data_IF_823089578755
#
_entry.id   IF_823089578755
#
_cell.length_a   1.000
_cell.length_b   1.000
_cell.length_c   1.000
_cell.angle_alpha   90.00
_cell.angle_beta   90.00
_cell.angle_gamma   90.00
#
_symmetry.space_group_name_H-M   'P 1'
#
loop_
_entity.id
_entity.type
_entity.pdbx_description
1 polymer ?
#
# COMPACT_ATOMS: atom_id res chain seq x y z
N UNK A 1 24.65 8.56 34.03
CA UNK A 1 23.50 8.94 34.11
C UNK A 1 22.23 7.65 33.43
N UNK A 2 22.23 6.79 34.25
CA UNK A 2 22.08 5.14 33.92
C UNK A 2 20.31 4.99 33.14
N UNK A 3 20.78 4.81 31.95
CA UNK A 3 19.88 4.54 30.91
C UNK A 3 18.13 4.43 31.00
N UNK A 4 17.94 3.36 32.43
CA UNK A 4 16.86 2.84 32.94
C UNK A 4 15.87 4.00 32.75
N UNK A 5 16.06 5.35 33.48
CA UNK A 5 14.96 5.97 33.63
C UNK A 5 14.58 6.80 32.21
N UNK A 6 14.72 6.61 31.13
CA UNK A 6 15.02 7.54 29.81
C UNK A 6 13.68 7.34 29.44
N UNK A 7 12.62 8.53 29.64
CA UNK A 7 11.49 8.16 28.81
C UNK A 7 11.30 8.53 27.48
N UNK A 8 11.17 8.16 25.95
CA UNK A 8 11.13 7.70 24.88
C UNK A 8 9.56 7.94 23.80
N UNK A 9 9.94 9.45 23.41
CA UNK A 9 8.55 9.13 22.27
C UNK A 9 8.77 8.24 20.98
N UNK A 10 7.18 8.03 20.25
CA UNK A 10 7.21 7.28 19.09
C UNK A 10 7.97 7.67 18.38
N UNK A 11 8.78 9.04 18.64
CA UNK A 11 9.64 9.32 17.22
C UNK A 11 10.97 9.23 17.45
N UNK A 12 11.36 8.95 18.74
CA UNK A 12 12.66 8.45 19.11
C UNK A 12 12.78 7.21 18.78
N UNK A 13 11.81 6.23 19.52
CA UNK A 13 11.77 4.82 19.14
C UNK A 13 11.48 4.31 17.73
N UNK A 14 11.22 5.11 16.65
CA UNK A 14 10.90 5.43 14.78
C UNK A 14 12.65 5.24 15.07
N UNK A 15 13.39 6.21 15.52
CA UNK A 15 14.70 6.62 14.72
C UNK A 15 15.33 5.80 15.27
N UNK A 16 15.62 4.92 16.83
CA UNK A 16 16.14 4.15 17.49
C UNK A 16 16.24 2.52 17.02
N UNK A 17 14.67 2.18 17.24
CA UNK A 17 14.80 0.90 17.03
C UNK A 17 14.21 0.40 15.43
N UNK A 18 14.60 1.47 14.70
CA UNK A 18 14.58 1.48 12.89
C UNK A 18 12.89 0.72 12.49
N UNK A 19 11.90 1.18 13.39
CA UNK A 19 10.53 0.83 12.94
C UNK A 19 9.38 2.14 12.21
N UNK A 20 7.91 1.98 12.19
CA UNK A 20 6.95 2.47 12.15
C UNK A 20 6.38 3.64 12.64
N UNK A 21 5.91 4.55 12.72
CA UNK A 21 4.89 5.21 13.71
C UNK A 21 3.78 4.58 13.82
N UNK A 22 2.97 4.37 12.56
CA UNK A 22 1.44 2.82 13.17
C UNK A 22 1.98 2.07 13.68
N UNK A 23 3.13 1.31 13.35
CA UNK A 23 3.04 -0.18 13.86
C UNK A 23 3.58 0.40 15.31
N UNK A 24 4.01 1.30 15.95
CA UNK A 24 4.10 1.19 17.41
C UNK A 24 3.00 1.98 17.61
N UNK A 25 1.82 2.43 17.18
CA UNK A 25 0.33 2.63 17.46
C UNK A 25 -0.12 1.21 17.83
N UNK A 26 -0.27 0.17 16.74
CA UNK A 26 -0.71 -0.80 16.52
C UNK A 26 -0.54 -1.95 17.94
N UNK A 27 0.90 -1.43 18.22
CA UNK A 27 1.23 -2.44 19.54
C UNK A 27 0.79 -1.75 20.71
N UNK A 28 0.83 -0.39 20.92
CA UNK A 28 0.43 0.11 21.84
C UNK A 28 -1.04 0.29 22.25
N UNK A 29 -1.47 0.32 21.38
CA UNK A 29 -3.16 0.06 21.23
C UNK A 29 -3.60 -1.43 21.43
N UNK A 30 -3.09 -2.40 21.08
CA UNK A 30 -3.06 -4.43 21.51
C UNK A 30 -2.68 -4.75 22.88
N UNK A 31 -3.62 -4.71 23.59
CA UNK A 31 -2.61 -5.29 25.07
C UNK A 31 -2.03 -6.76 24.98
N UNK A 32 -2.42 -7.47 24.16
CA UNK A 32 -1.69 -9.06 23.85
C UNK A 32 0.03 -8.61 22.89
N UNK A 33 0.00 -7.61 22.54
CA UNK A 33 1.07 -7.46 21.94
C UNK A 33 2.27 -7.39 22.46
N UNK A 34 2.60 -7.76 23.75
CA UNK A 34 3.64 -6.95 24.74
C UNK A 34 4.80 -6.48 24.46
N UNK A 35 4.12 -5.46 24.09
CA UNK A 35 4.74 -4.07 24.11
C UNK A 35 4.25 -3.16 25.48
N UNK A 36 5.30 -2.52 25.79
CA UNK A 36 5.33 -1.75 26.88
C UNK A 36 4.41 -0.59 27.10
N UNK A 37 4.04 -0.66 28.29
CA UNK A 37 2.88 0.14 28.96
C UNK A 37 3.51 1.13 28.88
N UNK A 38 2.10 2.57 28.40
CA UNK A 38 2.66 4.07 28.26
C UNK A 38 2.79 4.53 30.14
N UNK A 39 4.29 5.08 30.08
CA UNK A 39 4.54 5.49 31.12
C UNK A 39 4.36 6.58 31.20
N UNK A 40 4.28 7.70 30.55
CA UNK A 40 3.50 9.12 30.75
C UNK A 40 3.09 9.54 29.71
N UNK A 41 2.09 10.61 29.63
CA UNK A 41 1.20 11.21 28.41
C UNK A 41 1.22 12.62 28.82
N UNK A 42 1.93 13.30 28.01
CA UNK A 42 1.57 14.77 27.59
C UNK A 42 0.81 15.13 26.81
N UNK A 43 -0.14 15.34 26.70
CA UNK A 43 -1.76 16.12 25.52
C UNK A 43 -1.74 14.43 24.81
N UNK A 44 -1.61 14.59 23.56
CA UNK A 44 -1.61 13.50 22.64
C UNK A 44 -0.57 12.88 22.84
N UNK A 45 0.54 13.30 23.05
CA UNK A 45 1.68 12.58 23.17
C UNK A 45 1.76 11.20 24.19
N UNK A 46 2.40 10.20 23.65
CA UNK A 46 2.55 9.25 24.68
C UNK A 46 4.08 8.74 24.79
N UNK A 47 4.39 8.85 26.06
CA UNK A 47 6.02 8.17 26.51
C UNK A 47 6.34 6.56 26.97
N UNK A 48 7.27 6.35 26.91
CA UNK A 48 7.32 4.98 27.34
C UNK A 48 8.93 4.94 27.39
N UNK A 49 9.25 3.90 28.77
CA UNK A 49 10.43 3.57 29.26
C UNK A 49 11.11 3.01 28.31
N UNK A 50 12.66 3.42 28.25
CA UNK A 50 13.29 3.04 26.99
C UNK A 50 13.86 1.67 27.08
N UNK A 51 14.16 1.59 28.48
CA UNK A 51 14.64 -0.14 29.16
C UNK A 51 13.66 -0.80 28.58
N UNK A 52 12.37 -0.72 28.66
CA UNK A 52 11.38 -1.69 28.18
C UNK A 52 11.06 -1.96 26.64
N UNK A 53 10.69 -0.52 26.15
CA UNK A 53 10.83 -0.54 24.48
C UNK A 53 12.41 -1.28 24.07
N UNK A 54 13.35 -1.51 24.89
CA UNK A 54 14.52 -2.00 24.01
C UNK A 54 14.83 -3.14 24.69
N UNK A 55 14.21 -3.81 25.71
CA UNK A 55 13.89 -5.42 25.75
C UNK A 55 12.77 -5.78 24.73
N UNK A 56 11.76 -5.28 24.43
CA UNK A 56 10.64 -5.85 23.88
C UNK A 56 11.58 -5.81 22.46
N UNK A 57 12.52 -4.77 21.82
CA UNK A 57 12.85 -5.29 20.57
C UNK A 57 13.67 -6.06 20.68
N UNK A 58 14.89 -6.56 21.77
CA UNK A 58 15.61 -6.99 21.43
C UNK A 58 15.03 -8.88 22.32
N UNK A 59 13.73 -8.87 22.50
CA UNK A 59 13.02 -9.95 22.45
C UNK A 59 12.78 -10.72 21.35
N UNK A 60 12.10 -9.66 19.93
CA UNK A 60 11.68 -9.65 18.96
C UNK A 60 12.29 -9.35 17.80
N UNK A 61 14.12 -9.14 18.08
CA UNK A 61 15.19 -8.90 17.23
C UNK A 61 15.15 -10.08 16.48
N UNK A 62 15.05 -10.30 15.09
CA UNK A 62 15.29 -11.79 14.67
C UNK A 62 16.73 -12.63 15.10
N UNK A 63 16.35 -13.75 15.93
CA UNK A 63 17.60 -14.56 16.18
C UNK A 63 18.71 -14.31 14.81
N UNK A 64 19.59 -13.25 15.11
CA UNK A 64 20.57 -13.34 14.16
C UNK A 64 21.12 -14.87 13.90
N UNK A 65 21.09 -15.35 12.98
CA UNK A 65 21.39 -16.85 12.43
C UNK A 65 22.94 -16.64 12.59
N UNK A 66 23.24 -17.11 13.88
CA UNK A 66 24.81 -17.18 13.68
C UNK A 66 25.14 -18.17 12.83
N UNK A 67 26.66 -18.01 12.57
CA UNK A 67 27.40 -19.03 12.27
C UNK A 67 27.65 -20.01 13.31
N UNK A 68 27.35 -21.59 13.05
CA UNK A 68 28.07 -22.46 13.94
C UNK A 68 29.79 -22.16 14.38
N UNK A 69 29.68 -22.56 15.30
CA UNK A 69 30.97 -22.09 15.60
C UNK A 69 32.40 -23.04 15.01
N UNK A 70 32.22 -23.98 14.51
CA UNK A 70 32.95 -25.27 13.50
C UNK A 70 33.42 -23.97 12.04
N UNK A 71 32.32 -22.88 11.68
CA UNK A 71 32.76 -22.30 10.50
C UNK A 71 33.77 -21.17 11.31
N UNK A 72 33.46 -20.71 12.75
CA UNK A 72 34.06 -19.41 12.98
C UNK A 72 35.51 -20.17 13.15
N UNK A 73 35.92 -21.24 13.70
CA UNK A 73 37.49 -21.68 13.87
C UNK A 73 37.26 -22.73 12.78
N UNK A 74 37.21 -23.11 11.73
CA UNK A 74 37.53 -22.85 10.53
C UNK A 74 38.59 -22.50 9.75
N UNK A 75 39.49 -23.35 8.78
CA UNK A 75 40.23 -22.14 8.05
C UNK A 75 39.61 -21.07 7.58
N UNK A 76 40.06 -19.79 7.75
CA UNK A 76 39.21 -18.27 7.26
C UNK A 76 39.46 -18.43 6.11
N UNK A 77 40.93 -18.17 5.30
CA UNK A 77 41.65 -18.06 4.10
C UNK A 77 41.05 -18.99 3.14
N UNK A 78 40.31 -20.60 3.51
CA UNK A 78 39.95 -21.31 2.67
C UNK A 78 39.03 -20.71 1.62
N UNK A 79 39.34 -21.05 0.47
CA UNK A 79 38.44 -20.27 -0.36
C UNK A 79 37.42 -21.14 -0.91
N UNK A 80 35.98 -20.67 -1.08
CA UNK A 80 34.72 -21.94 -0.94
C UNK A 80 34.27 -21.20 -2.48
N UNK A 81 33.67 -22.31 -2.94
CA UNK A 81 33.01 -21.98 -4.29
C UNK A 81 31.41 -21.62 -3.71
N UNK A 82 31.01 -20.93 -4.63
CA UNK A 82 29.64 -20.64 -4.66
C UNK A 82 28.10 -21.46 -3.76
N UNK A 83 28.64 -22.72 -4.06
CA UNK A 83 27.75 -23.49 -3.49
C UNK A 83 28.48 -23.97 -2.64
N UNK A 84 29.52 -23.84 -1.51
CA UNK A 84 29.85 -24.15 -0.37
C UNK A 84 29.50 -22.97 0.46
N UNK A 85 29.89 -21.84 -0.09
CA UNK A 85 28.95 -20.44 0.58
C UNK A 85 27.24 -20.42 0.61
N UNK A 86 26.43 -21.24 -0.15
CA UNK A 86 25.16 -21.31 0.08
C UNK A 86 24.91 -21.77 0.65
N UNK A 87 25.85 -23.01 0.57
CA UNK A 87 25.27 -24.26 2.20
C UNK A 87 25.82 -23.48 3.41
N UNK A 88 26.59 -23.25 3.49
CA UNK A 88 27.51 -22.44 4.90
C UNK A 88 26.68 -21.17 5.29
N UNK A 89 25.86 -20.45 4.39
CA UNK A 89 24.97 -19.18 4.31
C UNK A 89 23.48 -20.30 5.36
N UNK A 90 23.20 -21.33 4.68
CA UNK A 90 21.91 -21.92 5.01
C UNK A 90 20.80 -21.87 3.70
N UNK A 91 21.04 -21.55 2.70
CA UNK A 91 20.21 -21.37 1.40
C UNK A 91 20.50 -22.79 0.49
N UNK A 92 19.00 -22.88 0.11
CA UNK A 92 18.47 -24.50 -0.52
C UNK A 92 19.45 -24.19 -2.06
N UNK A 93 19.50 -23.19 -2.72
CA UNK A 93 19.98 -22.95 -4.19
C UNK A 93 21.24 -21.67 -4.08
N UNK A 94 21.85 -21.47 -4.83
CA UNK A 94 23.12 -20.84 -5.09
C UNK A 94 22.33 -19.75 -5.74
N UNK A 95 21.23 -19.36 -6.62
CA UNK A 95 20.74 -18.66 -7.35
C UNK A 95 20.42 -17.31 -6.59
N UNK A 96 19.90 -17.45 -4.89
CA UNK A 96 20.12 -16.19 -3.79
C UNK A 96 21.41 -15.89 -4.00
N UNK A 97 22.51 -16.00 -4.27
CA UNK A 97 23.51 -15.67 -4.66
C UNK A 97 23.71 -14.74 -5.62
N UNK A 98 23.06 -15.26 -6.88
CA UNK A 98 22.79 -14.58 -7.82
C UNK A 98 21.98 -13.32 -7.74
N UNK A 99 20.70 -13.25 -7.22
CA UNK A 99 19.96 -12.66 -7.01
C UNK A 99 20.43 -11.37 -6.19
N UNK A 100 21.84 -11.68 -5.11
CA UNK A 100 22.31 -10.31 -4.41
C UNK A 100 23.30 -9.61 -6.09
N UNK A 101 23.83 -10.10 -6.58
CA UNK A 101 24.54 -9.42 -7.45
C UNK A 101 23.83 -8.90 -8.66
N UNK A 102 22.72 -9.41 -8.88
CA UNK A 102 21.82 -8.85 -9.72
C UNK A 102 20.67 -8.07 -9.53
N UNK A 103 20.37 -8.03 -8.35
CA UNK A 103 19.21 -7.37 -7.68
C UNK A 103 19.50 -6.55 -6.62
N UNK A 104 21.38 -6.36 -6.24
CA UNK A 104 21.57 -5.25 -5.36
C UNK A 104 23.10 -5.72 -5.55
N UNK A 105 23.35 -4.93 -6.49
CA UNK A 105 24.66 -4.58 -6.83
C UNK A 105 25.50 -3.88 -5.40
N UNK A 106 27.06 -4.69 -4.62
CA UNK A 106 27.68 -3.88 -3.51
C UNK A 106 26.78 -4.46 -2.23
N UNK A 107 25.78 -5.40 -2.59
CA UNK A 107 25.39 -5.67 -1.24
C UNK A 107 25.79 -7.12 -0.46
N UNK A 108 26.43 -7.89 -1.71
CA UNK A 108 26.88 -9.28 -0.90
C UNK A 108 28.91 -9.07 -1.24
N UNK A 109 29.64 -9.85 -0.78
CA UNK A 109 31.00 -9.47 -0.79
C UNK A 109 31.32 -9.59 -2.57
N UNK A 110 32.45 -8.68 -3.17
CA UNK A 110 32.61 -9.46 -4.67
C UNK A 110 33.69 -10.91 -4.10
N UNK A 111 34.17 -11.73 -5.07
CA UNK A 111 34.48 -12.83 -5.40
C UNK A 111 36.22 -12.07 -4.67
N UNK A 112 36.94 -13.27 -3.83
CA UNK A 112 38.52 -13.05 -3.70
C UNK A 112 39.68 -13.89 -4.54
N UNK A 113 38.59 -14.56 -5.61
CA UNK A 113 39.30 -15.34 -6.86
C UNK A 113 38.39 -16.08 -7.73
N UNK A 114 38.45 -15.98 -8.79
CA UNK A 114 37.93 -16.06 -9.76
C UNK A 114 38.57 -17.17 -10.92
N UNK A 115 39.00 -18.31 -10.16
CA UNK A 115 39.70 -19.00 -10.78
C UNK A 115 39.16 -20.60 -11.77
N UNK A 116 37.82 -21.19 -10.65
CA UNK A 116 36.92 -21.75 -11.58
C UNK A 116 35.66 -21.52 -11.41
N UNK A 117 35.31 -19.93 -11.71
CA UNK A 117 34.20 -19.30 -11.04
C UNK A 117 34.55 -18.39 -9.66
N UNK A 118 33.33 -17.73 -9.90
CA UNK A 118 33.24 -16.74 -8.33
C UNK A 118 33.71 -17.99 -7.31
N UNK A 119 34.55 -17.14 -6.42
CA UNK A 119 35.04 -17.96 -4.66
C UNK A 119 35.41 -16.96 -4.37
N UNK A 120 34.80 -16.96 -2.37
CA UNK A 120 34.60 -16.27 -1.76
C UNK A 120 35.82 -17.25 -0.17
N UNK A 121 36.64 -15.78 0.38
CA UNK A 121 37.35 -16.90 1.66
C UNK A 121 36.36 -16.76 2.52
N UNK A 122 36.03 -18.37 3.51
CA UNK A 122 35.48 -17.96 4.35
C UNK A 122 35.47 -16.88 5.19
N UNK A 123 36.89 -16.21 5.63
CA UNK A 123 36.53 -15.44 6.02
C UNK A 123 35.65 -14.08 5.82
N UNK A 124 35.98 -13.51 4.63
CA UNK A 124 35.29 -12.77 3.66
C UNK A 124 33.49 -13.06 3.96
N UNK A 125 33.14 -14.39 3.87
CA UNK A 125 31.38 -14.79 4.39
C UNK A 125 31.34 -14.14 6.05
N UNK A 126 32.05 -14.88 6.53
CA UNK A 126 31.89 -14.20 7.83
C UNK A 126 32.02 -13.45 8.58
N UNK A 127 32.61 -12.18 7.95
CA UNK A 127 32.73 -11.11 8.31
C UNK A 127 31.65 -10.36 7.32
N UNK A 128 31.21 -10.75 6.56
CA UNK A 128 29.66 -9.92 5.64
C UNK A 128 28.86 -10.43 6.74
N UNK A 129 28.51 -11.87 7.36
CA UNK A 129 27.54 -12.39 7.84
C UNK A 129 27.35 -11.39 8.94
N UNK A 130 28.48 -10.95 9.64
CA UNK A 130 28.55 -10.69 11.10
C UNK A 130 28.00 -8.96 10.93
N UNK A 131 28.55 -8.33 9.90
CA UNK A 131 28.26 -7.07 9.47
C UNK A 131 26.85 -7.27 8.73
N UNK A 132 25.91 -8.05 8.60
CA UNK A 132 25.37 -8.10 7.26
C UNK A 132 24.06 -7.26 7.94
N UNK A 133 24.29 -5.85 6.69
CA UNK A 133 23.03 -4.98 6.74
C UNK A 133 21.90 -5.74 7.00
N UNK A 134 21.14 -6.13 7.82
CA UNK A 134 20.23 -6.71 8.25
C UNK A 134 18.70 -6.69 7.03
N UNK A 135 17.98 -7.57 7.22
CA UNK A 135 16.85 -7.67 5.83
C UNK A 135 15.87 -6.79 5.45
N UNK A 136 16.83 -6.05 4.73
CA UNK A 136 16.40 -4.54 4.26
C UNK A 136 15.36 -4.85 3.77
N UNK A 137 14.07 -3.75 3.59
CA UNK A 137 12.95 -4.30 2.93
C UNK A 137 13.03 -3.62 1.99
N UNK A 138 12.57 -4.94 0.95
CA UNK A 138 12.69 -4.66 -0.22
C UNK A 138 12.38 -2.64 -0.73
N UNK A 139 13.49 -2.18 -1.14
CA UNK A 139 13.00 -0.73 -1.69
C UNK A 139 12.21 -1.12 -2.81
N UNK A 140 10.86 -0.94 -2.61
CA UNK A 140 9.68 -0.58 -3.35
C UNK A 140 9.96 -0.31 -4.87
N UNK A 141 10.52 -1.30 -5.75
CA UNK A 141 10.63 -0.58 -6.79
C UNK A 141 10.61 0.56 -7.02
N UNK A 142 10.61 1.92 -7.64
CA UNK A 142 10.13 2.84 -7.92
C UNK A 142 8.53 2.91 -8.58
N UNK A 143 7.97 2.99 -8.13
CA UNK A 143 6.32 2.88 -8.88
C UNK A 143 6.24 3.15 -10.25
N UNK A 144 5.87 1.81 -10.95
CA UNK A 144 6.21 2.44 -12.38
C UNK A 144 5.63 3.73 -13.00
N UNK A 145 5.54 4.24 -13.82
CA UNK A 145 4.77 5.57 -13.91
C UNK A 145 3.87 5.32 -14.53
N UNK A 146 2.49 5.60 -13.71
CA UNK A 146 0.97 4.88 -14.18
C UNK A 146 0.85 4.84 -15.50
N UNK A 147 0.19 4.11 -16.50
CA UNK A 147 -0.59 4.40 -17.49
C UNK A 147 -1.57 5.41 -17.51
N UNK A 148 -1.25 6.66 -17.76
CA UNK A 148 -2.79 7.46 -18.28
C UNK A 148 -2.94 7.22 -19.05
N UNK A 149 -4.17 6.58 -19.17
CA UNK A 149 -5.17 6.55 -19.92
C UNK A 149 -6.19 7.09 -20.75
N UNK A 150 -6.52 7.88 -21.35
CA UNK A 150 -7.54 8.83 -21.91
C UNK A 150 -8.75 7.99 -22.06
N UNK A 151 -9.93 8.64 -21.64
CA UNK A 151 -11.24 8.27 -21.54
C UNK A 151 -11.71 8.16 -23.40
N UNK A 152 -11.04 9.08 -24.06
CA UNK A 152 -12.03 9.54 -25.18
C UNK A 152 -11.12 8.30 -26.52
N UNK A 153 -10.40 7.20 -26.59
CA UNK A 153 -9.54 6.77 -27.46
C UNK A 153 -10.95 6.01 -28.30
N UNK A 154 -10.58 5.06 -29.03
CA UNK A 154 -11.17 4.25 -30.00
C UNK A 154 -12.19 2.95 -28.75
N UNK A 155 -13.37 3.13 -28.81
CA UNK A 155 -14.10 2.73 -27.99
C UNK A 155 -14.00 0.81 -28.00
N UNK A 156 -13.57 0.30 -29.51
CA UNK A 156 -13.29 -1.15 -29.78
C UNK A 156 -12.16 -1.56 -29.38
N UNK A 157 -11.40 -0.11 -28.75
CA UNK A 157 -9.82 -0.58 -28.60
C UNK A 157 -9.83 -1.84 -27.05
N UNK A 158 -9.30 -3.02 -27.20
CA UNK A 158 -8.84 -3.75 -26.43
C UNK A 158 -7.51 -3.76 -25.10
N UNK A 159 -8.22 -2.97 -24.46
CA UNK A 159 -7.57 -2.76 -23.22
C UNK A 159 -7.10 -3.76 -22.17
N UNK A 160 -6.18 -3.74 -21.83
CA UNK A 160 -5.06 -4.97 -20.92
C UNK A 160 -5.64 -4.59 -19.03
N UNK A 161 -4.97 -5.15 -18.69
CA UNK A 161 -5.13 -4.98 -16.94
C UNK A 161 -4.78 -3.57 -16.36
N UNK A 162 -3.70 -3.06 -17.17
CA UNK A 162 -2.93 -1.64 -16.68
C UNK A 162 -3.47 -0.66 -17.28
N UNK A 163 -4.30 -0.78 -18.27
CA UNK A 163 -5.37 0.33 -18.73
C UNK A 163 -7.00 0.57 -17.83
N UNK A 164 -7.15 -0.67 -17.94
CA UNK A 164 -8.63 -0.77 -17.01
C UNK A 164 -8.36 -0.23 -15.12
N UNK A 165 -7.56 -0.71 -14.74
CA UNK A 165 -6.57 -0.29 -13.53
C UNK A 165 -6.62 1.21 -13.94
N UNK A 166 -6.33 1.88 -14.10
CA UNK A 166 -6.13 3.55 -14.40
C UNK A 166 -7.55 3.77 -14.83
N UNK A 167 -8.29 3.53 -15.92
CA UNK A 167 -9.69 3.77 -16.49
C UNK A 167 -10.41 4.19 -14.87
N UNK A 168 -10.22 2.76 -14.15
CA UNK A 168 -11.41 2.10 -13.23
C UNK A 168 -10.87 2.87 -11.58
N UNK A 169 -9.65 3.96 -12.12
CA UNK A 169 -8.98 5.16 -10.38
C UNK A 169 -7.95 3.53 -9.56
N UNK A 170 -7.48 2.96 -10.13
CA UNK A 170 -6.96 2.22 -8.98
C UNK A 170 -5.68 2.49 -9.12
N UNK A 171 -5.06 2.01 -7.62
CA UNK A 171 -3.74 2.79 -7.62
C UNK A 171 -2.47 1.88 -8.46
N UNK A 172 -2.91 0.99 -8.82
CA UNK A 172 -1.84 -0.26 -9.56
C UNK A 172 -2.89 -1.44 -10.06
N UNK A 173 -2.52 -1.95 -11.00
CA UNK A 173 -3.00 -3.54 -11.52
C UNK A 173 -2.84 -4.16 -10.86
N UNK A 174 -2.56 -4.48 -9.30
CA UNK A 174 -2.35 -5.53 -8.91
C UNK A 174 -3.59 -5.15 -7.95
N UNK A 175 -4.00 -4.28 -7.65
CA UNK A 175 -5.08 -3.73 -6.36
C UNK A 175 -5.92 -4.29 -7.36
N UNK A 176 -6.05 -3.65 -8.80
CA UNK A 176 -7.13 -4.18 -9.49
C UNK A 176 -7.57 -5.46 -9.62
N UNK A 177 -6.49 -6.55 -10.07
CA UNK A 177 -6.62 -7.47 -10.16
C UNK A 177 -6.90 -8.51 -8.73
N UNK A 178 -6.64 -8.18 -7.94
CA UNK A 178 -6.88 -8.12 -6.51
C UNK A 178 -8.93 -8.05 -5.75
N UNK A 179 -9.19 -7.11 -6.41
CA UNK A 179 -10.52 -6.53 -6.49
C UNK A 179 -11.22 -7.30 -7.15
N UNK A 180 -10.30 -7.85 -8.62
CA UNK A 180 -11.64 -8.48 -9.84
C UNK A 180 -11.77 -9.72 -9.23
N UNK A 181 -10.72 -10.28 -8.56
CA UNK A 181 -10.57 -12.05 -7.73
C UNK A 181 -11.73 -12.01 -6.90
N UNK A 182 -11.75 -10.90 -5.90
CA UNK A 182 -12.64 -11.02 -5.06
C UNK A 182 -14.00 -10.57 -5.11
N UNK A 183 -14.17 -10.36 -6.69
CA UNK A 183 -15.88 -10.08 -6.90
C UNK A 183 -15.66 -9.16 -6.56
N UNK A 184 -15.55 -7.57 -6.37
CA UNK A 184 -15.63 -6.49 -5.96
C UNK A 184 -15.86 -5.96 -6.92
N UNK A 185 -15.95 -5.66 -8.26
CA UNK A 185 -15.92 -5.43 -9.10
C UNK A 185 -17.37 -6.12 -10.09
N UNK A 186 -18.39 -6.21 -9.47
CA UNK A 186 -19.79 -6.71 -10.08
C UNK A 186 -19.87 -5.97 -11.49
N UNK A 187 -19.71 -4.90 -11.56
CA UNK A 187 -20.22 -4.17 -12.89
C UNK A 187 -19.32 -4.18 -13.81
N UNK A 188 -17.87 -5.16 -13.28
CA UNK A 188 -17.31 -5.41 -15.02
C UNK A 188 -17.38 -6.67 -15.43
N UNK A 189 -17.70 -6.64 -16.91
CA UNK A 189 -18.06 -7.71 -17.29
C UNK A 189 -16.79 -8.67 -17.63
N UNK A 190 -17.23 -10.15 -17.76
CA UNK A 190 -15.86 -11.29 -18.21
C UNK A 190 -15.24 -9.97 -19.29
N UNK A 191 -13.70 -10.56 -19.57
CA UNK A 191 -13.41 -9.92 -20.57
C UNK A 191 -13.53 -10.57 -22.22
N UNK A 192 -13.73 -9.79 -22.73
CA UNK A 192 -13.85 -9.76 -24.24
C UNK A 192 -12.68 -10.81 -25.17
N UNK A 193 -12.12 -10.54 -24.41
CA UNK A 193 -10.99 -11.75 -25.35
C UNK A 193 -9.91 -11.80 -24.31
N UNK A 194 -8.87 -13.28 -24.53
CA UNK A 194 -7.95 -13.90 -23.43
C UNK A 194 -6.84 -13.69 -24.72
N UNK A 195 -6.01 -12.52 -24.87
CA UNK A 195 -4.54 -12.50 -25.47
C UNK A 195 -3.36 -13.23 -25.04
N UNK A 196 -2.78 -14.51 -25.40
CA UNK A 196 -2.14 -15.02 -25.03
C UNK A 196 -0.53 -14.69 -25.80
N UNK A 197 0.26 -14.50 -25.42
CA UNK A 197 1.46 -13.49 -25.75
C UNK A 197 2.50 -14.59 -26.38
N UNK A 198 2.79 -14.84 -27.90
CA UNK A 198 3.79 -16.27 -28.05
C UNK A 198 4.86 -15.92 -27.35
N UNK A 199 5.08 -17.44 -27.04
CA UNK A 199 6.32 -17.66 -26.01
C UNK A 199 6.15 -17.92 -24.51
N UNK A 200 4.91 -16.82 -24.08
CA UNK A 200 4.55 -16.88 -22.40
C UNK A 200 3.85 -18.24 -22.47
N UNK A 201 4.26 -18.90 -20.89
CA UNK A 201 3.94 -19.79 -20.02
C UNK A 201 3.06 -19.00 -19.05
N UNK A 202 1.52 -19.44 -19.60
CA UNK A 202 0.63 -19.02 -18.62
C UNK A 202 -1.05 -18.72 -19.27
N UNK A 203 -2.02 -18.18 -18.62
CA UNK A 203 -3.10 -18.26 -19.32
C UNK A 203 -2.62 -16.85 -19.43
N UNK A 204 -4.22 -16.99 -20.75
CA UNK A 204 -3.99 -15.69 -21.79
C UNK A 204 -3.96 -14.10 -20.82
N UNK A 205 -3.75 -13.08 -21.50
CA UNK A 205 -3.87 -11.75 -20.91
C UNK A 205 -5.60 -11.52 -21.03
N UNK A 206 -6.26 -11.47 -19.87
CA UNK A 206 -7.31 -11.07 -19.54
C UNK A 206 -7.44 -8.95 -20.48
N UNK A 207 -8.46 -9.24 -21.37
CA UNK A 207 -8.82 -7.87 -22.53
C UNK A 207 -10.06 -7.41 -22.07
N UNK A 208 -9.92 -6.08 -22.47
CA UNK A 208 -11.85 -6.14 -22.30
C UNK A 208 -12.01 -4.20 -23.30
N UNK A 209 -13.04 -4.12 -23.64
CA UNK A 209 -13.47 -3.34 -24.68
C UNK A 209 -13.47 -1.39 -24.44
N UNK A 210 -12.78 -0.71 -24.70
CA UNK A 210 -12.64 0.40 -23.80
C UNK A 210 -14.54 1.06 -23.54
N UNK A 211 -15.10 0.93 -24.58
CA UNK A 211 -16.25 1.22 -24.52
C UNK A 211 -17.15 0.81 -22.94
N UNK A 212 -16.81 -0.58 -22.74
CA UNK A 212 -17.50 -1.39 -22.04
C UNK A 212 -16.47 -0.87 -20.02
N UNK A 213 -15.28 -0.35 -20.47
CA UNK A 213 -14.45 0.22 -19.61
C UNK A 213 -14.76 1.53 -18.86
N UNK A 214 -15.29 2.39 -19.69
CA UNK A 214 -15.25 3.87 -19.64
C UNK A 214 -16.79 3.93 -18.96
N UNK A 215 -17.83 2.74 -20.05
CA UNK A 215 -19.28 2.80 -19.39
C UNK A 215 -19.36 2.25 -17.53
N UNK A 216 -18.64 1.72 -17.29
CA UNK A 216 -18.39 1.13 -15.78
C UNK A 216 -17.80 2.24 -15.43
N UNK A 217 -16.84 3.12 -15.64
CA UNK A 217 -15.81 4.01 -14.65
C UNK A 217 -16.98 4.68 -15.18
N UNK A 218 -17.86 5.46 -15.87
CA UNK A 218 -19.03 6.33 -15.36
C UNK A 218 -20.09 5.80 -14.10
N UNK A 219 -20.45 4.66 -13.92
CA UNK A 219 -21.23 4.29 -13.51
C UNK A 219 -21.08 4.24 -11.78
N UNK A 220 -19.49 4.31 -12.02
CA UNK A 220 -18.59 4.22 -10.75
C UNK A 220 -17.90 5.58 -10.50
N UNK A 221 -18.79 6.56 -11.06
CA UNK A 221 -18.04 7.94 -10.47
C UNK A 221 -16.47 8.09 -10.64
N UNK A 222 -16.09 7.50 -11.52
CA UNK A 222 -14.58 7.47 -11.79
C UNK A 222 -14.33 8.59 -12.65
N UNK A 223 -15.05 8.22 -13.86
CA UNK A 223 -15.26 9.44 -15.13
C UNK A 223 -16.55 10.50 -15.02
N UNK A 224 -16.67 11.23 -16.05
CA UNK A 224 -17.32 12.28 -15.49
C UNK A 224 -18.73 11.00 -17.01
N UNK A 225 -20.20 11.06 -16.26
CA UNK A 225 -20.80 11.12 -17.50
C UNK A 225 -20.87 11.58 -18.70
N UNK A 226 -21.46 10.81 -19.54
CA UNK A 226 -21.06 11.09 -21.26
C UNK A 226 -21.89 12.20 -21.72
N UNK A 227 -22.40 13.00 -20.77
CA UNK A 227 -24.06 13.76 -21.02
C UNK A 227 -23.93 15.17 -20.38
N UNK A 228 -23.02 15.44 -18.99
CA UNK A 228 -22.69 16.30 -18.56
C UNK A 228 -21.60 17.40 -18.99
N UNK A 229 -22.03 18.83 -19.14
CA UNK A 229 -21.37 20.04 -19.52
C UNK A 229 -20.47 19.95 -18.06
N UNK A 230 -19.48 20.02 -18.03
CA UNK A 230 -18.53 20.65 -17.17
C UNK A 230 -18.60 21.42 -16.37
N UNK A 231 -20.19 22.37 -16.03
CA UNK A 231 -20.54 22.73 -14.91
C UNK A 231 -21.90 22.29 -14.22
N UNK A 232 -22.11 21.08 -14.33
CA UNK A 232 -23.40 21.11 -13.23
C UNK A 232 -22.64 21.13 -12.02
N UNK A 233 -22.86 21.89 -11.05
CA UNK A 233 -22.27 22.28 -10.35
C UNK A 233 -23.01 20.92 -8.30
N UNK A 234 -21.98 20.29 -8.80
CA UNK A 234 -22.21 18.90 -7.58
C UNK A 234 -21.68 19.18 -6.32
N UNK A 235 -22.24 19.56 -5.56
CA UNK A 235 -22.05 20.12 -3.90
C UNK A 235 -21.60 18.71 -3.20
N UNK A 236 -20.75 18.40 -2.54
CA UNK A 236 -20.40 17.86 -1.17
C UNK A 236 -21.22 17.87 0.36
N UNK A 237 -21.40 17.59 1.24
CA UNK A 237 -21.73 17.44 2.57
C UNK A 237 -21.93 18.63 2.81
N UNK A 238 -20.88 19.02 3.18
CA UNK A 238 -20.61 20.40 3.27
C UNK A 238 -21.18 21.51 3.30
N UNK A 239 -20.84 21.85 1.42
CA UNK A 239 -22.06 22.77 0.83
C UNK A 239 -23.05 22.37 0.68
N UNK A 240 -24.16 21.10 0.63
CA UNK A 240 -24.85 20.96 0.59
C UNK A 240 -25.69 21.33 2.32
N UNK A 241 -24.84 21.23 3.43
CA UNK A 241 -25.17 21.72 4.43
C UNK A 241 -25.91 23.37 4.56
N UNK A 242 -24.46 24.28 4.02
CA UNK A 242 -24.87 25.39 3.93
C UNK A 242 -26.13 25.61 3.16
N UNK A 243 -25.93 25.10 1.78
CA UNK A 243 -27.45 25.58 0.98
C UNK A 243 -28.41 25.59 2.12
N UNK A 244 -28.37 24.39 2.64
CA UNK A 244 -30.08 24.70 3.27
C UNK A 244 -30.02 24.86 4.80
N UNK A 245 -28.97 25.13 5.34
CA UNK A 245 -29.25 25.85 6.33
C UNK A 245 -28.23 25.27 7.57
N UNK A 246 -28.05 24.09 6.90
CA UNK A 246 -27.33 23.36 8.96
C UNK A 246 -26.20 23.85 9.08
N UNK A 247 -25.93 23.60 10.36
CA UNK A 247 -24.46 24.24 10.88
C UNK A 247 -23.15 23.46 10.77
N UNK A 248 -23.20 22.59 10.19
CA UNK A 248 -22.09 21.70 9.35
C UNK A 248 -22.56 19.94 8.43
N UNK A 249 -21.85 19.79 8.03
CA UNK A 249 -22.02 18.54 7.35
C UNK A 249 -22.55 17.47 7.92
N UNK A 250 -22.21 17.11 9.27
CA UNK A 250 -22.57 15.76 9.97
C UNK A 250 -23.88 16.12 10.57
N UNK A 251 -24.81 17.11 10.66
CA UNK A 251 -25.55 17.46 10.93
C UNK A 251 -26.74 17.08 9.69
N UNK A 252 -26.27 17.21 8.67
CA UNK A 252 -27.04 17.69 7.16
C UNK A 252 -27.12 15.79 6.88
N UNK A 253 -25.74 15.05 7.37
CA UNK A 253 -25.97 13.47 7.02
C UNK A 253 -26.69 12.75 8.24
N UNK A 254 -26.92 13.90 9.64
CA UNK A 254 -27.70 12.99 10.51
C UNK A 254 -29.18 13.75 9.75
N UNK A 255 -29.67 14.61 9.21
CA UNK A 255 -30.85 14.93 9.11
C UNK A 255 -31.29 13.98 7.32
N UNK A 256 -30.45 13.54 6.96
CA UNK A 256 -30.66 12.29 5.95
C UNK A 256 -31.01 11.31 6.30
N UNK A 257 -29.87 10.85 7.65
CA UNK A 257 -30.18 9.59 7.96
C UNK A 257 -31.37 9.61 9.04
N UNK A 258 -32.13 10.48 9.34
CA UNK A 258 -33.64 10.59 9.98
C UNK A 258 -34.67 11.29 9.42
N UNK A 259 -34.28 10.83 7.48
CA UNK A 259 -35.64 10.77 6.99
C UNK A 259 -36.24 12.17 6.80
N UNK A 260 -35.02 12.75 7.05
CA UNK A 260 -36.02 14.43 7.19
C UNK A 260 -36.23 15.02 5.98
N UNK A 261 -34.99 14.82 4.97
CA UNK A 261 -34.84 14.91 3.85
C UNK A 261 -35.37 13.98 2.46
N UNK A 262 -36.53 13.32 2.25
CA UNK A 262 -36.68 12.06 1.81
C UNK A 262 -36.18 12.48 0.43
N UNK A 263 -36.48 13.59 -0.09
CA UNK A 263 -35.70 14.34 -2.02
C UNK A 263 -34.42 14.34 -1.73
N UNK A 264 -33.52 13.46 -0.73
CA UNK A 264 -32.39 13.74 -1.05
C UNK A 264 -31.95 12.29 -0.46
N UNK A 265 -32.29 11.07 -0.10
CA UNK A 265 -31.77 10.11 0.55
C UNK A 265 -30.58 9.28 -0.40
N UNK A 266 -31.23 9.56 -2.12
CA UNK A 266 -30.37 9.07 -3.03
C UNK A 266 -29.26 10.30 -3.48
N UNK A 267 -28.18 9.84 -3.35
CA UNK A 267 -27.11 11.08 -3.91
C UNK A 267 -27.45 10.85 -5.70
N UNK A 268 -27.15 12.22 -6.21
CA UNK A 268 -26.68 12.17 -7.14
C UNK A 268 -25.80 12.65 -8.10
N UNK A 269 -24.30 11.80 -7.44
CA UNK A 269 -23.29 11.26 -7.99
C UNK A 269 -22.20 11.16 -6.73
N UNK A 270 -21.26 10.23 -6.70
CA UNK A 270 -20.23 9.86 -5.87
C UNK A 270 -18.78 10.33 -6.24
N UNK A 271 -18.22 11.20 -5.14
CA UNK A 271 -16.47 11.19 -5.68
C UNK A 271 -15.86 10.20 -5.30
N UNK A 272 -15.00 9.23 -5.94
CA UNK A 272 -13.74 8.62 -5.61
C UNK A 272 -12.63 9.58 -5.18
N UNK A 273 -12.07 9.38 -3.98
CA UNK A 273 -11.10 10.29 -3.59
C UNK A 273 -9.61 9.03 -4.27
N UNK A 274 -8.92 9.62 -5.40
CA UNK A 274 -8.05 8.93 -5.39
C UNK A 274 -6.89 8.17 -4.88
N UNK A 275 -6.89 6.60 -5.01
CA UNK A 275 -5.83 5.66 -4.03
C UNK A 275 -7.04 5.38 -3.32
N UNK A 276 -8.42 5.93 -2.99
CA UNK A 276 -9.09 4.45 -2.31
C UNK A 276 -9.78 3.22 -3.09
N UNK A 277 -9.54 2.39 -2.44
CA UNK A 277 -9.66 1.11 -2.38
C UNK A 277 -10.63 0.75 -3.44
N UNK A 278 -11.57 1.23 -3.93
CA UNK A 278 -12.33 0.94 -4.60
C UNK A 278 -14.18 1.65 -3.69
N UNK A 279 -14.08 1.91 -2.82
CA UNK A 279 -15.08 2.04 -1.91
C UNK A 279 -15.25 3.75 -2.38
N UNK A 280 -16.69 3.80 -2.30
CA UNK A 280 -17.12 5.38 -2.63
C UNK A 280 -17.40 6.39 -0.83
N UNK A 281 -16.39 7.38 -1.02
CA UNK A 281 -16.88 7.68 0.26
C UNK A 281 -17.02 9.05 0.39
N UNK A 282 -17.63 9.64 -0.38
CA UNK A 282 -18.71 10.85 -0.48
C UNK A 282 -19.51 10.79 -1.30
N UNK A 283 -20.57 11.01 -0.78
CA UNK A 283 -22.32 11.59 -1.49
C UNK A 283 -21.98 12.29 -2.33
N UNK A 284 -22.54 12.73 -3.64
CA UNK A 284 -23.29 14.45 -3.73
C UNK A 284 -24.05 14.71 -4.64
N UNK A 285 -24.74 15.82 -4.53
CA UNK A 285 -25.95 16.51 -5.07
C UNK A 285 -25.62 17.54 -5.65
N UNK A 286 -26.50 17.52 -6.81
CA UNK A 286 -26.85 18.38 -7.44
C UNK A 286 -27.24 19.72 -6.83
N UNK A 287 -26.31 21.23 -7.09
CA UNK A 287 -26.62 22.50 -6.53
C UNK A 287 -28.12 22.71 -6.78
N UNK A 288 -28.37 22.26 -8.01
CA UNK A 288 -29.85 22.92 -8.44
C UNK A 288 -30.93 22.25 -7.66
N UNK A 289 -30.78 21.45 -7.29
CA UNK A 289 -31.84 20.39 -6.40
C UNK A 289 -31.89 21.32 -4.61
N UNK A 290 -30.49 21.46 -4.81
CA UNK A 290 -30.72 21.75 -3.03
C UNK A 290 -30.92 23.06 -2.79
N UNK A 291 -30.65 24.34 -4.05
CA UNK A 291 -31.15 25.52 -3.63
C UNK A 291 -32.50 25.20 -3.89
N UNK A 292 -33.30 24.71 -5.30
CA UNK A 292 -34.60 24.22 -5.18
C UNK A 292 -35.40 23.80 -3.69
N UNK A 293 -35.13 23.23 -3.19
CA UNK A 293 -35.49 22.55 -1.86
C UNK A 293 -35.30 23.35 -0.80
N UNK A 294 -34.36 24.27 -0.78
CA UNK A 294 -33.82 25.00 0.18
C UNK A 294 -34.91 26.37 -0.25
N UNK A 295 -35.51 26.56 -1.14
CA UNK A 295 -36.46 27.46 -1.57
C UNK A 295 -37.80 27.39 -1.36
N UNK A 296 -38.31 26.19 -1.35
CA UNK A 296 -39.16 25.82 -1.03
C UNK A 296 -39.73 25.49 0.69
N UNK A 297 -38.32 25.28 1.15
CA UNK A 297 -38.64 25.19 3.00
C UNK A 297 -38.94 26.94 3.46
N UNK A 298 -38.30 27.41 2.65
CA UNK A 298 -38.14 29.08 2.66
C UNK A 298 -39.52 29.80 2.23
N UNK A 299 -40.66 29.12 1.78
CA UNK A 299 -41.69 29.41 1.38
C UNK A 299 -42.51 29.34 2.27
N UNK A 300 -42.78 27.99 3.08
CA UNK A 300 -43.17 26.99 3.98
C UNK A 300 -43.42 27.24 5.32
N UNK A 301 -41.87 28.81 5.59
CA UNK A 301 -41.75 29.23 7.47
C UNK A 301 -42.89 30.74 6.96
#
# INVERSE_FOLDING_TARGET
MSSADRLVDTTQIVSEFGTSKPRISDWSNNPDSGFPAVAHTEGRKRFWRHDEVAAFFAQRAPKKRALPAAVLEADQDELLTKREVSQLLGYTRTSTIDGYFRDRPGYFPEPDADVDGPMWRRGTIVAWVASRPGKGRRSSAPAAARHEVSADGDPDELLGTAEVAALLGYGSPASFSSALYQGRIPELPEPDALQKEEGSRGPGRKKWRRATVVAVARKRGVLPPADQDEHEDLVGASEAARILGYGNADSFISALGHGLLPDLEQPDGYEYRRGSAGRPRQQRWKRSRLEELAARRSSTS
#
